data_IF_072865323602
#
_entry.id   IF_072865323602
#
_cell.length_a   1.000
_cell.length_b   1.000
_cell.length_c   1.000
_cell.angle_alpha   90.00
_cell.angle_beta   90.00
_cell.angle_gamma   90.00
#
_symmetry.space_group_name_H-M   'P 1'
#
loop_
_entity.id
_entity.type
_entity.pdbx_description
1 polymer ?
#
# COMPACT_ATOMS: atom_id res chain seq x y z
N UNK A 1 -37.61 -12.15 -4.83
CA UNK A 1 -38.28 -11.83 -3.41
C UNK A 1 -37.79 -10.24 -2.95
N UNK A 2 -38.28 -8.78 -3.47
CA UNK A 2 -37.87 -7.64 -3.28
C UNK A 2 -37.52 -7.84 -1.29
N UNK A 3 -36.26 -8.28 -1.43
CA UNK A 3 -35.61 -7.40 -0.49
C UNK A 3 -35.71 -6.13 0.00
N UNK A 4 -36.38 -5.08 0.26
CA UNK A 4 -36.31 -4.11 0.96
C UNK A 4 -35.32 -3.06 1.76
N UNK A 5 -34.68 -4.27 2.42
CA UNK A 5 -33.74 -3.81 3.55
C UNK A 5 -32.76 -2.86 3.04
N UNK A 6 -32.30 -2.15 3.59
CA UNK A 6 -31.00 -0.90 2.90
C UNK A 6 -29.30 -1.46 3.65
N UNK A 7 -29.19 -1.86 3.00
CA UNK A 7 -27.76 -2.02 3.42
C UNK A 7 -26.78 -0.97 3.16
N UNK A 8 -26.65 -0.55 4.83
CA UNK A 8 -25.36 0.43 4.62
C UNK A 8 -23.92 0.25 4.78
N UNK A 9 -23.08 0.46 3.61
CA UNK A 9 -21.91 0.39 3.90
C UNK A 9 -20.72 1.60 3.38
N UNK A 10 -19.93 1.80 4.38
CA UNK A 10 -18.83 3.27 4.63
C UNK A 10 -17.53 2.39 3.80
N UNK A 11 -16.92 3.76 3.71
CA UNK A 11 -15.25 3.01 3.80
C UNK A 11 -14.79 4.48 2.48
N UNK A 12 -13.91 4.76 2.48
CA UNK A 12 -12.65 5.63 2.00
C UNK A 12 -12.82 5.50 0.31
N UNK A 13 -13.15 4.22 -0.19
CA UNK A 13 -12.41 3.85 -1.63
C UNK A 13 -11.64 4.06 -2.42
N UNK A 14 -10.34 4.41 -2.46
CA UNK A 14 -9.30 5.44 -2.74
C UNK A 14 -7.98 4.58 -2.45
N UNK A 15 -7.70 4.32 -3.94
CA UNK A 15 -8.09 4.09 -5.16
C UNK A 15 -9.42 2.84 -4.48
N UNK A 16 -9.90 2.81 -5.89
CA UNK A 16 -11.26 1.25 -5.63
C UNK A 16 -10.37 0.81 -6.13
N UNK A 17 -10.69 -0.46 -6.29
CA UNK A 17 -10.16 -2.02 -6.42
C UNK A 17 -11.30 -3.34 -6.62
N UNK A 18 -10.80 -4.21 -7.00
CA UNK A 18 -11.61 -5.71 -6.94
C UNK A 18 -12.47 -6.09 -5.46
N UNK A 19 -11.57 -5.91 -4.87
CA UNK A 19 -11.90 -5.75 -3.26
C UNK A 19 -13.41 -5.25 -2.61
N UNK A 20 -13.47 -4.00 -3.08
CA UNK A 20 -14.18 -3.08 -3.01
C UNK A 20 -15.93 -3.43 -3.77
N UNK A 21 -15.44 -3.56 -5.14
CA UNK A 21 -16.10 -4.47 -6.47
C UNK A 21 -17.19 -5.61 -5.42
N UNK A 22 -15.66 -6.82 -4.78
CA UNK A 22 -16.86 -7.95 -4.16
C UNK A 22 -17.49 -7.43 -2.78
N UNK A 23 -16.95 -6.41 -1.73
CA UNK A 23 -17.32 -6.20 -0.90
C UNK A 23 -19.30 -5.53 -1.14
N UNK A 24 -18.92 -4.38 -2.50
CA UNK A 24 -20.56 -4.35 -2.74
C UNK A 24 -21.57 -5.12 -3.50
N UNK A 25 -20.84 -6.33 -3.85
CA UNK A 25 -21.56 -7.44 -4.49
C UNK A 25 -22.27 -8.27 -3.55
N UNK A 26 -21.32 -8.55 -2.32
CA UNK A 26 -21.75 -9.40 -0.95
C UNK A 26 -22.81 -8.22 -0.57
N UNK A 27 -22.66 -7.13 -0.23
CA UNK A 27 -23.52 -6.29 0.40
C UNK A 27 -24.97 -6.43 -0.47
N UNK A 28 -24.88 -6.42 -1.52
CA UNK A 28 -26.45 -6.58 -2.44
C UNK A 28 -26.65 -8.09 -1.86
N UNK A 29 -26.15 -8.60 -1.62
CA UNK A 29 -27.07 -10.00 -1.37
C UNK A 29 -28.08 -10.04 0.04
N UNK A 30 -27.93 -8.91 0.93
CA UNK A 30 -28.33 -8.36 1.75
C UNK A 30 -29.85 -7.54 1.35
N UNK A 31 -29.65 -6.85 0.75
CA UNK A 31 -30.65 -5.89 -0.11
C UNK A 31 -30.04 -4.73 -0.82
N UNK A 32 -30.57 -3.32 -0.72
CA UNK A 32 -30.35 -2.16 -1.51
C UNK A 32 -28.99 -1.79 -0.85
N UNK A 33 -28.23 -1.39 -1.63
CA UNK A 33 -26.62 -0.86 -0.97
C UNK A 33 -27.06 0.56 -1.34
N UNK A 34 -27.00 1.38 0.01
CA UNK A 34 -26.43 2.61 0.29
C UNK A 34 -25.07 2.79 0.85
N UNK A 35 -24.09 3.42 -0.01
CA UNK A 35 -22.69 3.79 0.09
C UNK A 35 -22.35 5.47 0.92
N UNK A 36 -22.03 5.27 2.11
CA UNK A 36 -21.62 6.51 3.27
C UNK A 36 -20.14 6.40 2.40
N UNK A 37 -19.29 7.26 1.86
CA UNK A 37 -18.00 7.65 1.16
C UNK A 37 -17.19 8.85 2.34
N UNK A 38 -16.45 8.50 3.08
CA UNK A 38 -15.42 9.27 3.84
C UNK A 38 -14.99 10.69 3.39
N UNK A 39 -14.55 11.71 3.99
CA UNK A 39 -14.24 13.03 3.09
C UNK A 39 -12.80 12.80 2.59
N UNK A 40 -12.14 13.78 2.47
CA UNK A 40 -10.48 13.95 1.49
C UNK A 40 -10.21 13.93 3.50
N UNK A 41 -10.53 14.72 3.93
CA UNK A 41 -10.06 14.88 5.08
C UNK A 41 -9.75 13.90 5.80
N UNK A 42 -10.51 12.92 5.77
CA UNK A 42 -10.77 11.72 6.68
C UNK A 42 -9.60 10.79 6.35
N UNK A 43 -9.42 10.78 4.76
CA UNK A 43 -8.44 10.09 3.92
C UNK A 43 -7.22 10.67 4.17
N UNK A 44 -6.72 12.38 4.88
CA UNK A 44 -5.87 12.64 4.76
C UNK A 44 -5.51 12.36 6.12
N UNK A 45 -6.18 12.08 7.04
CA UNK A 45 -5.88 11.88 8.67
C UNK A 45 -5.23 10.61 8.88
N UNK A 46 -6.19 9.49 7.59
CA UNK A 46 -5.40 8.06 8.19
C UNK A 46 -4.12 7.41 7.39
N UNK A 47 -4.03 8.33 6.16
CA UNK A 47 -2.93 7.96 5.58
C UNK A 47 -2.19 8.69 5.20
N UNK A 48 -2.30 10.43 4.82
CA UNK A 48 -1.65 11.30 4.76
C UNK A 48 -2.06 11.99 3.45
N UNK A 49 -2.47 11.71 2.85
CA UNK A 49 -3.03 12.20 1.79
C UNK A 49 -4.17 11.56 0.62
N UNK A 50 -5.69 11.94 0.64
CA UNK A 50 -6.62 11.81 -0.62
C UNK A 50 -5.57 11.23 -1.86
N UNK A 51 -5.93 10.10 -2.82
CA UNK A 51 -5.63 9.72 -3.73
C UNK A 51 -6.88 10.34 -5.07
N UNK A 52 -7.67 10.36 -5.09
CA UNK A 52 -9.11 10.76 -5.45
C UNK A 52 -10.00 11.65 -4.78
N UNK A 53 -9.76 12.62 -5.57
CA UNK A 53 -11.04 13.97 -4.80
C UNK A 53 -12.29 13.12 -4.17
N UNK A 54 -13.46 14.11 -3.11
CA UNK A 54 -13.93 13.21 -2.61
C UNK A 54 -15.61 13.13 -4.63
N UNK A 55 -15.23 13.98 -4.86
CA UNK A 55 -16.46 13.94 -6.08
C UNK A 55 -16.01 13.00 -7.17
N UNK A 56 -14.77 12.59 -7.29
CA UNK A 56 -14.74 11.80 -8.40
C UNK A 56 -14.78 10.24 -7.56
N UNK A 57 -14.44 10.25 -5.96
CA UNK A 57 -14.93 8.69 -5.72
C UNK A 57 -16.59 8.52 -5.92
N UNK A 58 -17.59 9.76 -5.09
CA UNK A 58 -18.69 9.87 -5.10
C UNK A 58 -19.02 9.13 -6.92
N UNK A 59 -18.89 10.22 -7.69
CA UNK A 59 -19.39 9.93 -9.01
C UNK A 59 -18.74 8.46 -9.83
N UNK A 60 -17.45 7.77 -9.23
CA UNK A 60 -17.39 6.47 -9.59
C UNK A 60 -18.41 5.61 -9.06
N UNK A 61 -18.41 5.43 -7.68
CA UNK A 61 -18.93 4.49 -6.68
C UNK A 61 -20.70 4.87 -7.33
N UNK A 62 -21.22 5.84 -7.85
CA UNK A 62 -23.00 6.12 -8.09
C UNK A 62 -22.80 5.26 -9.76
N UNK A 63 -22.09 4.85 -10.38
CA UNK A 63 -21.98 4.30 -11.38
C UNK A 63 -21.79 2.92 -11.64
N UNK A 64 -21.64 2.17 -10.37
CA UNK A 64 -21.12 1.14 -10.11
C UNK A 64 -22.34 -0.04 -10.00
N UNK A 65 -22.79 -0.90 -10.66
CA UNK A 65 -23.90 -1.61 -10.70
C UNK A 65 -24.62 -2.12 -9.33
N UNK A 66 -25.48 -2.42 -8.99
CA UNK A 66 -25.95 -2.55 -7.68
C UNK A 66 -25.96 -1.63 -6.40
N UNK A 67 -25.45 -0.54 -6.78
CA UNK A 67 -25.07 0.42 -6.13
C UNK A 67 -26.29 1.63 -6.09
N UNK A 68 -27.21 1.45 -5.09
CA UNK A 68 -29.00 2.71 -5.12
C UNK A 68 -28.43 3.87 -4.86
N UNK A 69 -27.62 3.98 -3.83
CA UNK A 69 -27.36 5.30 -3.67
C UNK A 69 -25.98 5.73 -3.19
N UNK A 70 -25.85 6.97 -2.85
CA UNK A 70 -24.06 6.93 -2.49
C UNK A 70 -24.09 8.71 -2.31
N UNK A 71 -23.65 8.62 -0.73
CA UNK A 71 -23.36 10.09 -0.21
C UNK A 71 -22.20 10.58 0.15
N UNK A 72 -21.78 11.48 0.25
CA UNK A 72 -20.52 11.62 1.03
C UNK A 72 -21.10 12.03 2.80
N UNK A 73 -19.80 11.44 3.48
CA UNK A 73 -19.91 11.56 5.33
C UNK A 73 -19.72 12.80 5.59
N UNK A 74 -20.33 13.37 6.91
CA UNK A 74 -19.86 13.91 7.86
C UNK A 74 -19.25 13.04 8.81
N UNK A 75 -17.55 12.77 8.79
CA UNK A 75 -16.92 12.27 9.56
C UNK A 75 -16.03 13.27 10.34
N UNK A 76 -16.09 14.12 10.71
CA UNK A 76 -15.81 15.22 11.45
C UNK A 76 -15.36 14.38 13.25
N UNK A 77 -16.53 13.98 13.58
CA UNK A 77 -16.37 12.69 14.44
C UNK A 77 -15.56 11.17 14.56
N UNK A 78 -14.86 11.30 13.31
CA UNK A 78 -13.95 10.01 13.22
C UNK A 78 -14.88 8.85 12.63
N UNK A 79 -16.43 8.93 12.66
CA UNK A 79 -17.17 7.48 12.91
C UNK A 79 -17.89 7.59 11.48
N UNK A 80 -18.62 7.10 11.42
CA UNK A 80 -19.60 6.51 10.32
C UNK A 80 -20.62 6.38 10.53
N UNK A 81 -21.51 6.85 11.79
CA UNK A 81 -22.64 7.30 12.43
C UNK A 81 -23.73 7.82 11.29
N UNK A 82 -22.95 9.00 10.73
CA UNK A 82 -23.77 10.02 9.70
C UNK A 82 -24.34 9.21 8.35
N UNK A 83 -23.99 8.11 8.36
CA UNK A 83 -24.12 7.12 7.37
C UNK A 83 -25.41 6.55 7.36
N UNK A 84 -25.86 6.29 9.02
CA UNK A 84 -26.84 5.70 9.45
C UNK A 84 -27.93 6.77 9.69
N UNK A 85 -27.88 7.55 9.78
CA UNK A 85 -28.83 8.74 9.86
C UNK A 85 -29.03 9.79 8.44
N UNK A 86 -28.15 9.45 7.91
CA UNK A 86 -28.41 9.83 6.21
C UNK A 86 -29.43 8.65 5.96
N UNK A 87 -28.50 7.40 5.69
CA UNK A 87 -30.04 6.08 5.50
C UNK A 87 -31.27 6.48 6.25
N UNK A 88 -31.27 6.50 7.48
CA UNK A 88 -32.84 6.70 8.10
C UNK A 88 -34.01 7.69 7.77
N UNK A 89 -32.59 8.77 7.55
CA UNK A 89 -33.88 10.27 6.91
C UNK A 89 -34.33 9.57 5.37
N UNK A 90 -33.44 9.24 4.39
CA UNK A 90 -33.83 8.80 3.03
C UNK A 90 -35.19 7.98 3.55
N UNK A 91 -35.29 6.43 4.06
CA UNK A 91 -35.56 5.16 4.22
C UNK A 91 -36.12 5.05 5.96
N UNK A 92 -37.19 6.21 6.26
CA UNK A 92 -37.66 5.81 7.44
C UNK A 92 -37.85 4.80 7.98
N UNK A 93 -39.04 4.05 7.14
CA UNK A 93 -39.44 2.72 7.74
C UNK A 93 -38.70 1.17 7.31
N UNK A 94 -37.40 1.43 6.95
CA UNK A 94 -36.53 0.29 6.16
C UNK A 94 -35.96 -0.54 7.34
N UNK A 95 -35.70 -1.30 7.32
CA UNK A 95 -35.04 -2.12 8.78
C UNK A 95 -33.52 -1.68 7.70
N UNK A 96 -32.78 -1.25 8.61
CA UNK A 96 -31.28 -0.80 8.27
C UNK A 96 -30.13 -1.77 8.20
N UNK A 97 -29.29 -2.93 7.37
CA UNK A 97 -27.95 -3.56 7.68
C UNK A 97 -26.93 -2.17 7.57
N UNK A 98 -26.35 -2.51 8.67
CA UNK A 98 -25.22 -2.11 8.82
C UNK A 98 -23.77 -3.13 8.89
N UNK A 99 -23.38 -3.10 6.98
CA UNK A 99 -22.30 -4.44 6.76
C UNK A 99 -21.12 -3.82 6.77
N UNK A 100 -20.34 -4.61 7.73
CA UNK A 100 -18.98 -4.48 7.64
C UNK A 100 -17.60 -4.98 6.96
N UNK A 101 -16.98 -4.56 6.18
CA UNK A 101 -15.99 -5.38 5.31
C UNK A 101 -14.71 -5.76 6.33
N UNK A 102 -14.17 -7.05 6.24
CA UNK A 102 -12.69 -7.26 7.07
C UNK A 102 -12.80 -7.94 7.87
N UNK A 103 -11.88 -7.08 8.73
CA UNK A 103 -11.61 -7.68 10.71
C UNK A 103 -12.08 -6.87 11.64
N UNK A 104 -13.26 -6.04 11.36
CA UNK A 104 -14.33 -5.28 12.20
C UNK A 104 -15.37 -6.46 12.60
N UNK A 105 -15.16 -6.04 13.84
CA UNK A 105 -15.78 -7.08 15.24
C UNK A 105 -16.73 -5.93 15.60
N UNK A 106 -17.84 -6.55 16.90
CA UNK A 106 -18.55 -5.93 17.30
C UNK A 106 -17.68 -4.89 18.47
N UNK A 107 -16.57 -5.43 18.89
CA UNK A 107 -15.90 -4.18 20.11
C UNK A 107 -15.07 -3.30 19.28
N UNK A 108 -15.71 -2.68 17.57
CA UNK A 108 -14.44 -2.29 17.39
C UNK A 108 -15.00 -1.58 16.40
N UNK A 109 -16.21 -0.88 16.65
CA UNK A 109 -17.13 -0.03 15.57
C UNK A 109 -17.97 1.06 16.51
N UNK A 110 -17.69 2.14 16.50
CA UNK A 110 -18.26 3.11 17.33
C UNK A 110 -19.97 3.32 17.10
N UNK A 111 -20.17 2.70 15.83
CA UNK A 111 -21.94 2.70 15.35
C UNK A 111 -22.67 1.77 16.23
N UNK A 112 -22.11 0.90 17.18
CA UNK A 112 -22.68 -0.10 17.45
C UNK A 112 -23.93 0.88 18.89
N UNK A 113 -23.50 2.06 19.05
CA UNK A 113 -23.92 2.67 20.32
C UNK A 113 -25.65 3.31 19.50
N UNK A 114 -25.52 3.81 18.68
CA UNK A 114 -26.37 4.81 17.80
C UNK A 114 -27.56 3.97 18.10
N UNK A 115 -28.89 5.31 18.88
CA UNK A 115 -29.49 5.08 19.31
C UNK A 115 -31.24 4.60 18.60
N UNK A 116 -30.97 3.67 17.66
CA UNK A 116 -32.17 3.33 15.88
C UNK A 116 -31.93 1.50 16.42
N UNK A 117 -33.25 0.50 17.28
CA UNK A 117 -33.39 -0.93 17.32
C UNK A 117 -34.04 -1.12 16.02
N UNK A 118 -34.05 -0.69 14.59
CA UNK A 118 -34.27 -1.17 13.72
C UNK A 118 -33.06 -0.88 12.58
N UNK A 119 -32.05 -1.74 13.60
CA UNK A 119 -30.36 -1.57 12.88
C UNK A 119 -29.89 -2.87 13.16
N UNK A 120 -29.74 -3.51 12.12
CA UNK A 120 -28.82 -5.17 12.29
C UNK A 120 -27.41 -4.80 11.86
N UNK A 121 -26.30 -5.16 12.52
CA UNK A 121 -24.56 -5.11 12.19
C UNK A 121 -24.49 -6.28 11.86
N UNK A 122 -23.66 -6.41 10.28
CA UNK A 122 -23.16 -7.68 10.19
C UNK A 122 -21.79 -7.40 9.50
N UNK A 123 -20.71 -8.52 9.96
CA UNK A 123 -19.61 -8.74 9.69
C UNK A 123 -18.99 -9.69 8.46
N UNK A 124 -17.95 -9.00 8.31
CA UNK A 124 -17.41 -10.12 7.32
C UNK A 124 -17.99 -9.92 5.88
N UNK A 125 -18.25 -8.89 5.17
CA UNK A 125 -18.71 -9.36 4.19
C UNK A 125 -17.42 -8.80 3.17
N UNK A 126 -17.50 -9.17 1.59
CA UNK A 126 -17.02 -9.13 1.13
C UNK A 126 -15.49 -9.75 1.29
N UNK A 127 -15.44 -10.53 2.12
CA UNK A 127 -14.70 -11.75 2.24
C UNK A 127 -13.36 -11.62 3.23
N UNK A 128 -12.86 -12.42 3.61
CA UNK A 128 -12.12 -12.26 4.64
C UNK A 128 -10.14 -12.35 3.77
N UNK A 129 -10.11 -12.72 2.55
CA UNK A 129 -9.11 -12.64 1.63
C UNK A 129 -8.92 -11.03 1.34
N UNK A 130 -8.61 -10.21 1.93
CA UNK A 130 -7.53 -8.91 1.17
C UNK A 130 -6.97 -9.61 0.11
N UNK A 131 -7.00 -9.57 -0.84
CA UNK A 131 -6.44 -9.76 -2.18
C UNK A 131 -5.86 -8.68 -2.34
N UNK A 132 -6.64 -7.62 -2.21
CA UNK A 132 -5.57 -6.37 -2.93
C UNK A 132 -6.26 -5.15 -1.83
N UNK A 133 -5.11 -4.21 -1.08
CA UNK A 133 -5.63 -2.86 -0.77
C UNK A 133 -5.20 -1.65 -1.36
N UNK A 134 -5.52 -0.71 -1.21
CA UNK A 134 -5.53 0.50 -1.92
C UNK A 134 -3.79 1.09 -1.34
N UNK A 135 -3.94 0.74 -0.54
CA UNK A 135 -1.88 1.15 0.25
C UNK A 135 -1.00 0.71 -0.18
N UNK A 136 -1.52 -0.61 -0.46
CA UNK A 136 -0.69 -1.66 -1.58
C UNK A 136 -0.32 -1.36 -2.64
N UNK A 137 -1.28 -0.90 -3.47
CA UNK A 137 -1.46 -0.73 -4.86
C UNK A 137 -0.66 0.72 -5.38
N UNK A 138 -0.79 1.41 -4.07
CA UNK A 138 -0.04 3.02 -4.55
C UNK A 138 1.14 2.92 -3.73
N UNK A 139 1.43 1.81 -3.55
CA UNK A 139 2.86 2.08 -2.84
C UNK A 139 3.89 1.15 -4.18
N UNK A 140 2.99 0.12 -4.74
CA UNK A 140 3.60 -0.44 -5.86
C UNK A 140 4.24 0.71 -7.07
N UNK A 141 2.60 1.45 -7.08
CA UNK A 141 3.30 2.42 -8.27
C UNK A 141 4.09 3.70 -8.22
N UNK A 142 4.26 3.86 -6.95
CA UNK A 142 4.96 4.95 -6.37
C UNK A 142 6.71 4.41 -6.54
N UNK A 143 7.00 3.47 -6.37
CA UNK A 143 8.15 2.89 -6.65
C UNK A 143 8.44 1.46 -6.80
N UNK A 144 7.99 1.42 -8.21
CA UNK A 144 7.39 -0.44 -9.07
C UNK A 144 8.77 -1.20 -8.11
N UNK A 145 8.81 -1.99 -7.99
CA UNK A 145 9.90 -3.21 -8.19
C UNK A 145 10.41 -3.63 -9.61
N UNK A 146 11.52 -3.61 -9.65
CA UNK A 146 12.24 -4.32 -10.66
C UNK A 146 12.49 -5.44 -9.94
N UNK A 147 12.26 -6.67 -10.35
CA UNK A 147 12.84 -8.16 -10.93
C UNK A 147 13.51 -8.59 -11.24
N UNK A 148 14.81 -8.87 -10.47
CA UNK A 148 16.24 -9.68 -10.98
C UNK A 148 16.51 -11.02 -10.44
N UNK A 149 17.10 -11.73 -11.25
CA UNK A 149 17.56 -12.95 -10.48
C UNK A 149 18.12 -13.63 -9.63
N UNK A 150 18.58 -12.39 -8.70
CA UNK A 150 19.28 -11.95 -7.44
C UNK A 150 18.14 -11.28 -6.40
N UNK A 151 17.10 -11.12 -6.75
CA UNK A 151 15.85 -10.39 -5.93
C UNK A 151 14.93 -9.34 -6.76
N UNK A 152 15.23 -8.03 -5.67
CA UNK A 152 14.55 -6.98 -6.63
C UNK A 152 15.58 -5.57 -5.85
N UNK A 153 15.17 -4.67 -6.89
CA UNK A 153 15.42 -3.51 -6.41
C UNK A 153 14.13 -2.25 -6.57
N UNK A 154 13.98 -1.19 -5.58
CA UNK A 154 13.32 -0.21 -6.19
C UNK A 154 13.90 1.08 -6.56
N UNK A 155 13.58 2.13 -7.18
CA UNK A 155 14.33 3.29 -7.09
C UNK A 155 13.19 3.80 -5.85
N UNK A 156 13.57 4.74 -5.00
CA UNK A 156 12.88 5.32 -4.02
C UNK A 156 13.23 7.13 -4.26
N UNK A 157 14.25 7.58 -5.26
CA UNK A 157 14.54 8.71 -4.91
C UNK A 157 15.34 8.97 -6.03
N UNK A 158 15.18 9.95 -7.23
CA UNK A 158 16.20 10.42 -8.01
C UNK A 158 16.13 11.94 -8.44
N UNK A 159 17.16 12.82 -8.33
CA UNK A 159 17.38 14.05 -8.47
C UNK A 159 18.35 14.54 -9.53
N UNK A 160 18.55 15.10 -10.70
CA UNK A 160 18.82 14.95 -11.72
C UNK A 160 19.74 13.58 -12.13
N UNK A 161 20.94 13.88 -12.54
CA UNK A 161 21.77 12.66 -13.15
C UNK A 161 22.71 12.22 -12.15
N UNK A 162 22.73 13.19 -10.71
CA UNK A 162 23.92 13.02 -9.74
C UNK A 162 23.51 12.22 -8.62
N UNK A 163 22.06 11.83 -8.67
CA UNK A 163 21.79 11.91 -7.33
C UNK A 163 20.14 10.91 -7.75
N UNK A 164 20.81 9.32 -7.04
CA UNK A 164 19.99 8.35 -7.01
C UNK A 164 19.75 7.74 -5.99
N UNK A 165 18.69 7.19 -4.98
CA UNK A 165 18.21 6.53 -3.93
C UNK A 165 17.88 5.33 -4.32
N UNK A 166 18.11 4.11 -4.03
CA UNK A 166 17.28 2.73 -4.15
C UNK A 166 17.33 1.58 -2.73
N UNK A 167 16.29 0.99 -2.87
CA UNK A 167 15.75 0.00 -1.72
C UNK A 167 16.18 -1.04 -3.08
N UNK A 168 17.33 -1.97 -2.40
CA UNK A 168 17.96 -3.47 -3.07
C UNK A 168 17.26 -4.30 -1.93
N UNK A 169 17.13 -5.77 -2.37
CA UNK A 169 16.81 -6.90 -1.53
C UNK A 169 17.95 -7.68 -2.45
N UNK A 170 18.70 -8.31 -1.77
CA UNK A 170 19.28 -9.52 -2.03
C UNK A 170 18.88 -10.84 -1.71
N UNK A 171 18.00 -11.89 -2.13
CA UNK A 171 17.26 -12.99 -1.98
C UNK A 171 18.29 -13.91 -1.19
N UNK A 172 17.73 -14.76 -0.19
CA UNK A 172 18.82 -15.79 0.19
C UNK A 172 19.59 -16.39 -0.45
N UNK A 173 21.16 -16.92 -0.53
CA UNK A 173 21.92 -17.45 -1.35
C UNK A 173 22.26 -16.42 -2.61
N UNK A 174 22.02 -15.16 -3.20
CA UNK A 174 22.11 -14.57 -4.42
C UNK A 174 22.94 -13.47 -4.05
N UNK A 175 23.78 -13.09 -5.03
CA UNK A 175 24.12 -12.32 -5.58
C UNK A 175 24.45 -11.11 -6.67
N UNK A 176 24.88 -9.82 -6.44
CA UNK A 176 25.05 -9.21 -7.21
C UNK A 176 26.73 -9.80 -7.99
N UNK A 177 26.49 -9.07 -9.47
CA UNK A 177 27.73 -9.38 -10.62
C UNK A 177 28.84 -8.52 -9.72
N UNK A 178 29.93 -8.99 -9.47
CA UNK A 178 31.37 -8.16 -9.59
C UNK A 178 30.69 -6.76 -10.62
N UNK A 179 30.97 -5.26 -9.84
CA UNK A 179 31.12 -4.71 -10.44
C UNK A 179 31.65 -2.99 -10.20
N UNK A 180 31.94 -2.47 -10.85
CA UNK A 180 32.35 -0.77 -10.48
C UNK A 180 32.08 0.45 -11.42
N UNK A 181 31.76 1.93 -10.80
CA UNK A 181 31.26 2.94 -11.37
C UNK A 181 32.66 3.99 -11.42
N UNK A 182 32.70 4.07 -12.82
CA UNK A 182 33.53 6.17 -13.48
C UNK A 182 33.09 6.89 -12.56
N UNK A 183 32.02 6.94 -12.11
CA UNK A 183 31.32 8.33 -12.02
C UNK A 183 30.34 9.03 -11.42
N UNK A 184 30.46 7.64 -10.08
CA UNK A 184 29.43 7.88 -8.70
C UNK A 184 30.59 6.87 -7.82
N UNK A 185 30.54 7.07 -6.73
CA UNK A 185 30.31 6.71 -5.40
C UNK A 185 28.56 6.21 -5.02
N UNK A 186 28.77 5.44 -4.13
CA UNK A 186 27.38 5.00 -3.52
C UNK A 186 27.96 4.92 -1.70
N UNK A 187 26.68 5.53 -0.96
CA UNK A 187 26.80 4.61 0.53
C UNK A 187 25.72 3.58 0.65
N UNK A 188 25.68 2.61 1.29
CA UNK A 188 25.04 1.27 1.54
C UNK A 188 24.60 1.29 3.09
N UNK A 189 23.34 1.85 3.34
CA UNK A 189 23.16 1.21 4.86
C UNK A 189 22.07 -0.11 4.68
N UNK A 190 22.34 -1.00 5.44
CA UNK A 190 22.14 -2.36 6.11
C UNK A 190 20.96 -2.09 6.72
N UNK A 191 19.76 -2.16 6.01
CA UNK A 191 18.49 -1.70 6.81
C UNK A 191 17.82 -2.52 7.26
N UNK A 192 18.17 -4.12 6.90
CA UNK A 192 17.64 -5.51 7.57
C UNK A 192 18.40 -6.31 6.77
N UNK A 193 18.78 -7.65 7.85
CA UNK A 193 19.23 -8.91 7.51
C UNK A 193 20.91 -7.99 7.66
N UNK A 194 22.02 -9.05 6.81
CA UNK A 194 23.34 -9.40 6.84
C UNK A 194 23.94 -9.18 5.45
N UNK A 195 24.31 -8.44 5.21
CA UNK A 195 25.34 -8.35 4.17
C UNK A 195 26.81 -8.77 3.75
N UNK A 196 27.50 -9.38 2.83
CA UNK A 196 28.78 -9.76 2.80
C UNK A 196 29.02 -8.75 1.37
N UNK A 197 29.87 -8.10 1.31
CA UNK A 197 30.44 -7.21 0.53
C UNK A 197 31.93 -7.93 0.14
N UNK A 198 32.49 -7.97 -1.21
CA UNK A 198 33.51 -8.50 -1.90
C UNK A 198 34.13 -7.54 -2.54
N UNK A 199 35.24 -6.79 -2.17
CA UNK A 199 36.04 -5.30 -2.64
C UNK A 199 37.27 -5.75 -3.82
N UNK A 200 37.63 -4.98 -4.22
CA UNK A 200 38.99 -4.93 -5.42
C UNK A 200 40.33 -6.09 -5.10
N UNK A 201 40.58 -6.25 -3.48
CA UNK A 201 41.32 -6.87 -2.57
C UNK A 201 41.10 -8.16 -2.52
N UNK A 202 39.56 -8.65 -2.87
CA UNK A 202 39.12 -10.02 -1.99
C UNK A 202 38.84 -10.20 -0.47
N UNK A 203 38.98 -8.45 -0.35
CA UNK A 203 38.87 -8.70 1.35
C UNK A 203 36.71 -8.65 1.43
N UNK A 204 36.94 -9.64 1.64
CA UNK A 204 34.96 -9.98 2.41
C UNK A 204 34.88 -9.60 3.32
N UNK A 205 34.35 -8.14 3.85
CA UNK A 205 33.28 -8.23 4.88
C UNK A 205 31.82 -8.31 5.48
N UNK A 206 31.59 -8.41 6.32
CA UNK A 206 30.04 -8.67 6.58
C UNK A 206 29.87 -7.38 7.89
N UNK A 207 28.72 -7.29 7.11
CA UNK A 207 27.63 -6.21 7.67
C UNK A 207 26.71 -6.28 7.74
N UNK A 208 26.06 -6.57 9.26
CA UNK A 208 25.27 -6.33 10.35
C UNK A 208 24.12 -5.07 10.21
N UNK A 209 22.86 -5.60 10.21
CA UNK A 209 21.65 -3.87 9.90
C UNK A 209 22.24 -3.00 10.78
N UNK A 210 22.03 -1.60 10.19
CA UNK A 210 22.25 -0.63 10.93
C UNK A 210 24.04 -0.15 10.46
N UNK A 211 24.61 -0.84 9.93
CA UNK A 211 25.76 -0.82 9.07
C UNK A 211 25.80 -0.12 8.09
N UNK A 212 27.12 0.74 7.95
CA UNK A 212 26.98 1.53 6.66
C UNK A 212 28.42 1.21 5.89
N UNK A 213 27.99 1.02 4.56
CA UNK A 213 29.16 0.63 3.75
C UNK A 213 29.47 1.97 2.46
N UNK A 214 30.78 2.30 2.28
CA UNK A 214 30.99 3.19 1.29
C UNK A 214 31.71 2.49 0.13
N UNK A 215 31.17 2.68 -1.07
CA UNK A 215 31.74 2.14 -2.09
C UNK A 215 32.31 3.92 -2.93
N UNK A 216 33.62 3.63 -3.19
CA UNK A 216 34.13 4.78 -3.65
C UNK A 216 33.97 4.68 -5.11
N UNK A 217 34.58 5.68 -6.01
CA UNK A 217 35.01 5.90 -7.61
C UNK A 217 36.26 4.33 -7.53
N UNK A 218 35.43 3.80 -9.18
CA UNK A 218 36.52 2.87 -9.37
C UNK A 218 37.05 1.63 -8.54
N UNK A 219 36.19 1.53 -7.14
CA UNK A 219 36.34 0.43 -6.66
C UNK A 219 35.38 -0.91 -7.35
N UNK A 220 36.02 -2.11 -7.04
CA UNK A 220 35.30 -3.20 -7.74
C UNK A 220 34.71 -3.42 -6.28
N UNK A 221 33.33 -4.02 -6.52
CA UNK A 221 32.43 -4.65 -5.09
C UNK A 221 31.18 -5.28 -6.11
N UNK A 222 30.99 -6.10 -5.19
CA UNK A 222 29.96 -7.07 -5.01
C UNK A 222 29.25 -7.29 -3.68
N UNK A 223 27.80 -7.13 -3.62
CA UNK A 223 27.30 -7.28 -2.48
C UNK A 223 26.19 -8.83 -2.81
N UNK A 224 26.65 -9.98 -1.93
CA UNK A 224 26.15 -11.00 -2.02
C UNK A 224 25.42 -11.21 -0.53
N UNK A 225 24.21 -12.10 -0.36
CA UNK A 225 23.73 -12.59 0.69
C UNK A 225 24.18 -14.20 0.74
N UNK A 226 24.90 -14.32 1.53
CA UNK A 226 25.10 -16.33 2.16
C UNK A 226 23.94 -16.52 2.79
N UNK A 227 23.47 -15.98 3.31
CA UNK A 227 22.40 -15.94 4.49
C UNK A 227 21.20 -16.56 4.67
N UNK A 228 19.86 -16.72 5.21
CA UNK A 228 18.71 -18.04 5.12
C UNK A 228 18.11 -16.62 5.06
N UNK A 229 17.63 -15.60 5.30
CA UNK A 229 16.98 -14.10 5.11
C UNK A 229 17.37 -13.17 4.25
N UNK A 230 16.24 -12.27 3.65
CA UNK A 230 16.91 -11.60 2.33
C UNK A 230 17.42 -10.55 3.63
N UNK A 231 18.36 -9.47 2.74
CA UNK A 231 19.06 -8.34 2.99
C UNK A 231 18.61 -7.40 1.94
N UNK A 232 18.29 -6.42 2.63
CA UNK A 232 18.22 -5.03 2.56
C UNK A 232 18.79 -4.01 2.41
N UNK A 233 19.15 -3.40 1.43
CA UNK A 233 20.14 -2.51 1.60
C UNK A 233 19.35 -1.06 0.63
N UNK A 234 19.29 -0.01 1.57
CA UNK A 234 19.23 1.36 0.78
C UNK A 234 20.25 2.03 0.29
N UNK A 235 20.64 2.13 -1.11
CA UNK A 235 21.90 2.42 -1.53
C UNK A 235 21.44 3.73 -2.16
N UNK A 236 22.43 4.93 -1.53
CA UNK A 236 22.86 6.24 -2.11
C UNK A 236 23.72 6.22 -3.19
N UNK A 237 23.53 6.59 -4.16
CA UNK A 237 24.56 6.84 -5.40
C UNK A 237 24.47 8.14 -5.54
N UNK A 238 25.79 8.99 -5.55
CA UNK A 238 25.82 10.34 -6.22
C UNK A 238 27.41 10.83 -6.76
N UNK A 239 27.17 11.18 -7.57
CA UNK A 239 28.08 12.07 -8.75
C UNK A 239 27.60 12.32 -9.82
N UNK A 240 28.72 12.33 -10.80
CA UNK A 240 27.87 13.13 -11.68
C UNK A 240 27.06 12.43 -12.95
N UNK A 241 27.39 10.71 -12.80
CA UNK A 241 26.25 10.33 -13.27
C UNK A 241 25.78 8.80 -12.70
N UNK A 242 24.64 9.01 -12.12
CA UNK A 242 23.80 7.78 -11.43
C UNK A 242 23.04 7.00 -12.17
N UNK A 243 23.23 6.30 -13.79
CA UNK A 243 22.94 5.64 -14.07
C UNK A 243 23.48 3.94 -14.61
N UNK A 244 22.53 2.74 -14.69
CA UNK A 244 22.96 1.77 -15.47
C UNK A 244 24.21 1.56 -16.44
N UNK A 245 24.47 2.96 -17.34
CA UNK A 245 25.33 3.11 -18.10
C UNK A 245 26.88 3.10 -17.74
N UNK A 246 26.43 3.81 -16.49
CA UNK A 246 28.25 3.97 -15.55
C UNK A 246 28.63 2.32 -14.92
N UNK A 247 27.84 1.19 -15.25
CA UNK A 247 28.41 0.38 -14.50
C UNK A 247 29.33 -0.63 -15.60
N UNK A 248 30.55 -0.70 -14.66
CA UNK A 248 31.43 -2.01 -15.52
C UNK A 248 31.03 -3.06 -14.60
N UNK A 249 31.46 -4.36 -14.96
CA UNK A 249 31.14 -5.65 -14.24
C UNK A 249 32.74 -6.43 -15.07
N UNK A 250 32.90 -7.60 -14.31
CA UNK A 250 33.97 -8.10 -14.64
C UNK A 250 33.48 -9.38 -15.37
N UNK A 251 34.46 -9.63 -16.06
CA UNK A 251 34.46 -11.02 -17.02
C UNK A 251 33.60 -12.47 -16.32
N UNK A 252 33.03 -12.90 -16.44
CA UNK A 252 32.64 -14.51 -15.39
C UNK A 252 33.64 -15.72 -15.77
#
# INVERSE_FOLDING_TARGET
MDNNDIVVITGGFDPLHSGHIDYINSAAELGRVFIGVNSDEWLTRKKGKAFLPLEERLNILNNIKKVMMVVPLDDSDGTAKDAIRQARKWFPKNKIIFANGGDRSQDNIPEMDYPDDNIEFVFGIGGENKKNSSSWILSEWKAPKTNRSWGYYRILHADGPGIKVKELTIDPGKSLSMQRHEKRSEYWFVAEGTAQVETSNSIIKVYQQDDIVKIPLNEWHKLSNPFDKPCKIIEIQYGELCDEADIERAAE
#
